data_IF_296772611076
#
_entry.id   IF_296772611076
#
_cell.length_a   1.000
_cell.length_b   1.000
_cell.length_c   1.000
_cell.angle_alpha   90.00
_cell.angle_beta   90.00
_cell.angle_gamma   90.00
#
_symmetry.space_group_name_H-M   'P 1'
#
loop_
_entity.id
_entity.type
_entity.pdbx_description
1 polymer ?
#
# COMPACT_ATOMS: atom_id res chain seq x y z
N UNK A 1 -15.49 -34.56 -26.34
CA UNK A 1 -14.78 -33.72 -26.88
C UNK A 1 -15.11 -32.56 -28.02
N UNK A 2 -15.35 -31.11 -27.20
CA UNK A 2 -15.96 -30.34 -28.23
C UNK A 2 -14.73 -30.04 -29.45
N UNK A 3 -14.59 -30.63 -30.23
CA UNK A 3 -13.75 -30.47 -31.58
C UNK A 3 -14.17 -29.25 -32.43
N UNK A 4 -15.63 -28.55 -32.71
CA UNK A 4 -15.88 -28.15 -33.51
C UNK A 4 -16.15 -26.01 -33.13
N UNK A 5 -16.12 -26.20 -31.78
CA UNK A 5 -16.31 -24.65 -31.51
C UNK A 5 -14.66 -24.14 -31.13
N UNK A 6 -14.25 -23.69 -31.73
CA UNK A 6 -13.01 -22.63 -31.51
C UNK A 6 -12.42 -22.00 -29.98
N UNK A 7 -13.58 -21.12 -29.15
CA UNK A 7 -13.82 -20.76 -28.31
C UNK A 7 -13.66 -21.72 -27.34
N UNK A 8 -14.45 -22.89 -27.37
CA UNK A 8 -15.00 -24.00 -26.09
C UNK A 8 -14.09 -24.84 -26.20
N UNK A 9 -13.20 -24.81 -27.29
CA UNK A 9 -11.44 -25.48 -27.60
C UNK A 9 -10.86 -24.57 -26.73
N UNK A 10 -10.40 -23.46 -26.74
CA UNK A 10 -9.24 -22.48 -25.87
C UNK A 10 -9.77 -22.65 -24.80
N UNK A 11 -10.82 -22.84 -24.25
CA UNK A 11 -11.15 -22.53 -23.20
C UNK A 11 -10.86 -24.26 -22.03
N UNK A 12 -11.13 -25.32 -22.80
CA UNK A 12 -10.62 -26.06 -22.10
C UNK A 12 -9.40 -26.90 -22.29
N UNK A 13 -8.14 -25.82 -23.47
CA UNK A 13 -7.18 -25.77 -23.28
C UNK A 13 -6.48 -25.56 -22.47
N UNK A 14 -7.03 -24.21 -22.17
CA UNK A 14 -6.26 -23.38 -20.84
C UNK A 14 -6.84 -24.12 -19.27
N UNK A 15 -8.10 -24.61 -19.42
CA UNK A 15 -8.21 -25.35 -17.88
C UNK A 15 -7.05 -26.48 -18.16
N UNK A 16 -7.41 -27.45 -18.87
CA UNK A 16 -6.67 -28.78 -18.96
C UNK A 16 -4.81 -28.44 -18.74
N UNK A 17 -4.52 -27.12 -19.36
CA UNK A 17 -2.90 -26.84 -19.06
C UNK A 17 -2.65 -26.53 -17.51
N UNK A 18 -3.53 -25.68 -17.10
CA UNK A 18 -3.85 -25.31 -15.72
C UNK A 18 -4.12 -26.95 -14.91
N UNK A 19 -4.76 -27.43 -14.59
CA UNK A 19 -4.60 -28.65 -14.10
C UNK A 19 -3.02 -29.26 -14.06
N UNK A 20 -2.54 -29.53 -15.29
CA UNK A 20 -1.22 -30.08 -15.61
C UNK A 20 -0.01 -29.64 -14.77
N UNK A 21 -0.72 -28.18 -14.76
CA UNK A 21 0.50 -27.31 -13.95
C UNK A 21 0.60 -27.13 -12.36
N UNK A 22 -0.79 -27.12 -12.10
CA UNK A 22 -1.71 -27.55 -10.59
C UNK A 22 -0.64 -29.11 -10.18
N UNK A 23 -0.60 -30.06 -11.10
CA UNK A 23 -0.11 -31.31 -10.99
C UNK A 23 1.13 -31.25 -10.70
N UNK A 24 2.08 -30.98 -11.47
CA UNK A 24 3.40 -31.01 -11.71
C UNK A 24 4.27 -29.86 -10.82
N UNK A 25 3.19 -28.53 -10.49
CA UNK A 25 4.33 -28.02 -9.40
C UNK A 25 4.92 -28.27 -8.31
N UNK A 26 4.62 -29.13 -7.56
CA UNK A 26 5.42 -29.66 -6.92
C UNK A 26 6.31 -30.49 -6.76
N UNK A 27 6.27 -31.19 -7.81
CA UNK A 27 7.45 -31.90 -8.40
C UNK A 27 8.88 -30.92 -9.00
N UNK A 28 8.14 -29.64 -10.10
CA UNK A 28 8.84 -28.56 -10.42
C UNK A 28 10.16 -27.97 -9.21
N UNK A 29 9.09 -27.43 -7.92
CA UNK A 29 9.34 -26.68 -7.12
C UNK A 29 10.18 -27.61 -6.37
N UNK A 30 10.23 -28.72 -6.36
CA UNK A 30 11.24 -29.82 -5.27
C UNK A 30 12.37 -29.53 -6.47
N UNK A 31 12.56 -30.02 -7.70
CA UNK A 31 13.08 -30.30 -8.15
C UNK A 31 14.19 -28.51 -8.53
N UNK A 32 13.42 -27.75 -8.53
CA UNK A 32 14.07 -26.23 -8.28
C UNK A 32 14.82 -26.16 -7.22
N UNK A 33 14.31 -26.27 -5.71
CA UNK A 33 15.32 -26.43 -4.81
C UNK A 33 16.27 -27.02 -4.54
N UNK A 34 16.58 -28.52 -5.35
CA UNK A 34 17.56 -28.96 -5.30
C UNK A 34 18.69 -28.20 -5.85
N UNK A 35 18.09 -28.19 -7.18
CA UNK A 35 18.97 -26.86 -8.13
C UNK A 35 19.38 -26.05 -7.77
N UNK A 36 18.47 -25.00 -6.96
CA UNK A 36 19.47 -23.93 -6.54
C UNK A 36 20.20 -24.22 -4.89
N UNK A 37 19.92 -25.53 -4.25
CA UNK A 37 21.40 -25.78 -3.34
C UNK A 37 22.17 -26.53 -3.81
N UNK A 38 21.89 -26.84 -5.04
CA UNK A 38 23.88 -27.39 -5.93
C UNK A 38 24.17 -26.33 -6.54
N UNK A 39 23.19 -25.50 -7.15
CA UNK A 39 24.26 -23.54 -7.70
C UNK A 39 23.78 -22.53 -6.97
N UNK A 40 24.55 -22.54 -5.85
CA UNK A 40 23.79 -21.09 -5.10
C UNK A 40 24.36 -19.49 -5.69
N UNK A 41 25.40 -19.58 -6.31
CA UNK A 41 25.71 -18.58 -6.90
C UNK A 41 24.71 -18.31 -8.34
N UNK A 42 24.64 -18.98 -9.01
CA UNK A 42 23.36 -19.03 -9.99
C UNK A 42 22.37 -18.45 -9.70
N UNK A 43 21.48 -19.08 -8.83
CA UNK A 43 20.56 -18.88 -8.16
C UNK A 43 20.46 -17.23 -7.47
N UNK A 44 21.50 -16.96 -7.10
CA UNK A 44 21.98 -15.40 -6.29
C UNK A 44 21.91 -14.59 -7.54
N UNK A 45 22.74 -14.63 -8.63
CA UNK A 45 22.92 -14.13 -9.68
C UNK A 45 21.55 -13.62 -10.08
N UNK A 46 20.47 -14.83 -10.52
CA UNK A 46 19.55 -14.85 -11.20
C UNK A 46 18.92 -14.25 -10.55
N UNK A 47 18.39 -13.96 -8.71
CA UNK A 47 17.43 -13.56 -8.27
C UNK A 47 17.67 -11.81 -8.62
N UNK A 48 19.10 -11.94 -8.40
CA UNK A 48 19.98 -10.41 -8.47
C UNK A 48 19.87 -9.68 -9.99
N UNK A 49 19.58 -10.13 -10.96
CA UNK A 49 18.83 -9.72 -11.68
C UNK A 49 17.88 -9.81 -12.33
N UNK A 50 16.51 -10.39 -11.82
CA UNK A 50 15.56 -10.24 -11.76
C UNK A 50 15.05 -9.10 -11.41
N UNK A 51 15.46 -8.89 -9.62
CA UNK A 51 14.78 -7.74 -8.78
C UNK A 51 14.71 -6.53 -9.58
N UNK A 52 17.05 -6.54 -9.94
CA UNK A 52 17.11 -5.49 -10.88
C UNK A 52 15.84 -4.94 -11.65
N UNK A 53 16.01 -5.81 -12.74
CA UNK A 53 14.94 -5.67 -13.67
C UNK A 53 13.48 -5.34 -13.97
N UNK A 54 12.70 -6.13 -12.69
CA UNK A 54 11.73 -5.73 -11.94
C UNK A 54 11.54 -4.81 -10.78
N UNK A 55 12.22 -3.83 -10.40
CA UNK A 55 12.24 -3.57 -9.40
C UNK A 55 10.83 -2.63 -9.27
N UNK A 56 10.76 -1.63 -9.99
CA UNK A 56 9.36 -1.22 -10.03
C UNK A 56 8.15 -1.86 -10.23
N UNK A 57 8.22 -2.74 -10.83
CA UNK A 57 7.04 -4.05 -10.67
C UNK A 57 6.51 -4.60 -8.85
N UNK A 58 7.62 -5.10 -8.25
CA UNK A 58 7.76 -5.92 -6.95
C UNK A 58 7.68 -4.90 -6.33
N UNK A 59 7.95 -3.58 -6.57
CA UNK A 59 7.54 -1.97 -5.20
C UNK A 59 5.89 -2.09 -5.24
N UNK A 60 5.43 -1.96 -6.60
CA UNK A 60 3.82 -1.90 -6.77
C UNK A 60 3.35 -3.22 -6.23
N UNK A 61 3.59 -4.17 -6.67
CA UNK A 61 2.90 -5.63 -6.10
C UNK A 61 3.17 -5.61 -4.35
N UNK A 62 4.49 -5.16 -4.20
CA UNK A 62 4.55 -4.97 -2.06
C UNK A 62 3.45 -3.98 -2.25
N UNK A 63 3.22 -2.99 -2.24
CA UNK A 63 2.78 -1.70 -1.82
C UNK A 63 1.01 -2.20 -2.17
N UNK A 64 0.71 -2.81 -3.30
CA UNK A 64 -0.77 -3.03 -3.31
C UNK A 64 -0.72 -4.29 -2.40
N UNK A 65 -0.32 -5.05 -2.24
CA UNK A 65 -0.62 -5.93 -0.96
C UNK A 65 -0.75 -5.78 0.15
N UNK A 66 0.23 -4.92 0.48
CA UNK A 66 -0.13 -3.93 2.24
C UNK A 66 -1.20 -2.96 1.98
N UNK A 67 -1.70 -2.40 0.67
CA UNK A 67 -2.75 -1.56 0.94
C UNK A 67 -4.32 -2.39 0.68
N UNK A 68 -4.39 -3.23 0.44
CA UNK A 68 -5.35 -4.51 0.59
C UNK A 68 -5.75 -5.03 1.54
N UNK A 69 -4.34 -5.55 2.33
CA UNK A 69 -4.30 -6.15 3.75
C UNK A 69 -4.68 -5.10 4.43
N UNK A 70 -4.05 -4.12 4.93
CA UNK A 70 -4.45 -2.75 5.91
C UNK A 70 -5.94 -2.03 5.61
N UNK A 71 -6.09 -1.90 4.25
CA UNK A 71 -7.18 -0.79 4.42
C UNK A 71 -7.95 -1.80 2.78
N UNK A 72 -7.74 -2.82 2.99
CA UNK A 72 -8.92 -3.47 1.93
C UNK A 72 -9.02 -2.53 0.49
N UNK A 73 -8.05 -2.05 0.15
CA UNK A 73 -8.21 -1.21 -1.24
C UNK A 73 -6.87 -1.52 -2.24
N UNK A 74 -7.04 -1.23 -3.07
CA UNK A 74 -6.01 -1.70 -4.32
C UNK A 74 -4.98 -0.10 -4.37
N UNK A 75 -3.72 -0.82 -5.35
CA UNK A 75 -3.17 0.65 -5.80
C UNK A 75 -3.66 1.53 -6.62
N UNK A 76 -4.24 0.85 -7.19
CA UNK A 76 -5.38 1.60 -8.32
C UNK A 76 -6.46 3.08 -7.78
N UNK A 77 -6.59 2.13 -6.64
CA UNK A 77 -8.36 2.91 -5.55
C UNK A 77 -6.93 3.94 -4.88
N UNK A 78 -6.02 3.84 -4.78
CA UNK A 78 -4.96 4.31 -4.03
C UNK A 78 -4.57 5.86 -4.69
N UNK A 79 -4.49 5.43 -5.74
CA UNK A 79 -3.88 6.48 -7.43
C UNK A 79 -5.08 7.53 -7.61
N UNK A 80 -6.26 6.42 -7.42
CA UNK A 80 -7.67 7.62 -7.84
C UNK A 80 -7.56 8.56 -6.50
N UNK A 81 -7.56 8.50 -5.44
CA UNK A 81 -8.09 8.99 -3.71
C UNK A 81 -6.97 10.05 -4.18
N UNK A 82 -5.66 9.60 -4.44
CA UNK A 82 -4.61 10.81 -4.65
C UNK A 82 -5.66 11.89 -5.33
N UNK A 83 -5.49 11.33 -6.63
CA UNK A 83 -6.08 12.67 -7.88
C UNK A 83 -7.14 13.46 -7.59
N UNK A 84 -8.47 12.79 -6.49
CA UNK A 84 -9.30 13.53 -5.75
C UNK A 84 -9.01 14.45 -4.75
N UNK A 85 -7.88 14.53 -4.14
CA UNK A 85 -7.55 14.90 -3.28
C UNK A 85 -6.09 15.84 -3.65
N UNK A 86 -6.17 16.46 -5.12
CA UNK A 86 -5.21 17.16 -5.89
C UNK A 86 -3.49 16.79 -5.46
N UNK A 87 -3.12 15.52 -5.26
CA UNK A 87 -2.28 15.49 -4.61
C UNK A 87 -1.52 16.21 -3.77
N UNK A 88 -2.46 16.53 -2.70
CA UNK A 88 -2.26 17.11 -1.46
C UNK A 88 -2.99 17.34 -0.21
N UNK A 89 -2.44 17.15 1.04
CA UNK A 89 -2.49 16.93 2.01
C UNK A 89 -3.96 17.36 2.68
N UNK A 90 -5.17 16.63 3.18
CA UNK A 90 -6.69 17.25 3.52
C UNK A 90 -6.46 18.45 4.48
N UNK A 91 -5.90 18.61 5.07
CA UNK A 91 -5.52 19.07 6.07
C UNK A 91 -4.72 20.61 6.04
N UNK A 92 -3.27 20.63 5.33
CA UNK A 92 -2.58 21.52 5.27
C UNK A 92 -2.33 21.72 3.91
N UNK A 93 -3.26 21.31 3.61
CA UNK A 93 -3.00 21.56 1.65
C UNK A 93 -1.46 20.93 0.98
N UNK A 94 -0.47 20.83 1.77
CA UNK A 94 1.39 20.54 1.22
C UNK A 94 0.93 19.73 0.09
N UNK A 95 1.40 19.81 -1.11
CA UNK A 95 1.53 18.85 -1.56
C UNK A 95 2.77 17.90 -2.04
N UNK A 96 2.08 16.36 -2.53
CA UNK A 96 3.08 15.48 -2.06
C UNK A 96 4.24 15.15 -2.92
N UNK A 97 5.26 14.54 -2.30
CA UNK A 97 6.45 14.59 -3.45
C UNK A 97 7.48 13.33 -3.04
N UNK A 98 8.56 13.36 -3.31
CA UNK A 98 9.46 12.41 -2.97
C UNK A 98 10.01 12.39 -1.31
N UNK A 99 9.81 13.51 -1.06
CA UNK A 99 10.11 13.94 0.34
C UNK A 99 9.18 13.94 1.54
N UNK A 100 7.63 14.23 0.90
CA UNK A 100 6.02 14.26 1.68
C UNK A 100 5.24 13.05 1.36
N UNK A 101 5.58 11.97 1.93
CA UNK A 101 4.54 11.51 1.84
C UNK A 101 3.20 10.70 1.68
N UNK A 102 2.35 10.65 1.31
CA UNK A 102 0.63 10.30 1.04
C UNK A 102 0.76 9.32 2.18
N UNK A 103 -0.20 9.71 3.49
CA UNK A 103 -0.32 8.52 4.73
C UNK A 103 -2.07 8.59 4.38
N UNK A 104 -2.69 7.07 4.36
CA UNK A 104 -4.12 7.03 4.39
C UNK A 104 -5.11 7.06 5.80
N UNK A 105 -5.39 8.00 5.88
CA UNK A 105 -6.23 8.52 7.42
C UNK A 105 -6.98 7.67 7.42
N UNK A 106 -7.79 7.24 8.38
CA UNK A 106 -8.92 6.13 8.77
C UNK A 106 -9.04 6.22 10.08
N UNK A 107 -10.41 5.81 10.19
CA UNK A 107 -11.33 5.60 11.33
C UNK A 107 -10.91 4.23 12.43
N UNK A 108 -10.05 4.38 13.59
CA UNK A 108 -9.34 3.50 14.43
C UNK A 108 -10.37 2.20 14.65
N UNK A 109 -11.99 2.72 14.73
CA UNK A 109 -12.66 2.14 15.42
C UNK A 109 -13.37 1.12 14.25
N UNK A 110 -13.53 1.53 13.03
CA UNK A 110 -14.68 1.48 11.96
C UNK A 110 -13.88 1.26 10.34
N UNK A 111 -12.42 1.25 10.61
CA UNK A 111 -11.17 1.11 9.35
C UNK A 111 -11.88 2.01 8.05
N UNK A 112 -12.57 2.65 8.57
CA UNK A 112 -13.21 4.01 7.04
C UNK A 112 -12.25 4.68 6.66
N UNK A 113 -11.54 4.68 5.56
CA UNK A 113 -11.08 5.79 5.29
C UNK A 113 -11.27 6.97 5.18
N UNK A 114 -10.73 8.45 5.78
CA UNK A 114 -11.45 8.82 5.97
C UNK A 114 -10.89 10.76 5.10
N UNK A 115 -8.87 9.97 4.69
CA UNK A 115 -8.78 10.64 3.76
C UNK A 115 -7.07 10.33 3.53
N UNK A 116 -6.39 11.57 2.56
CA UNK A 116 -5.19 11.61 2.42
C UNK A 116 -4.27 12.62 3.42
N UNK A 117 -3.22 12.32 3.92
CA UNK A 117 -2.78 13.30 4.89
C UNK A 117 -1.14 12.98 4.67
N UNK A 118 -0.58 14.17 5.09
CA UNK A 118 1.12 14.01 4.85
C UNK A 118 0.71 13.26 6.40
N UNK A 119 2.51 12.98 6.65
CA UNK A 119 2.84 12.05 7.97
C UNK A 119 2.68 13.41 9.20
N UNK A 120 3.09 14.11 9.00
CA UNK A 120 2.88 15.33 9.80
C UNK A 120 1.54 15.80 10.16
N UNK A 121 0.68 15.70 9.46
CA UNK A 121 -0.84 16.09 10.35
C UNK A 121 -1.33 14.77 10.45
N UNK A 122 -1.31 13.14 9.78
CA UNK A 122 -1.42 12.14 10.29
C UNK A 122 -0.61 11.72 11.76
N UNK A 123 0.21 12.29 12.29
CA UNK A 123 0.58 12.17 13.19
C UNK A 123 0.16 13.00 14.48
N UNK A 124 0.20 14.29 13.99
CA UNK A 124 -0.08 15.55 14.74
C UNK A 124 -2.20 14.79 15.40
N UNK A 125 -2.99 14.21 14.37
CA UNK A 125 -4.00 13.45 14.46
C UNK A 125 -3.98 12.38 16.19
N UNK A 126 -2.94 11.83 15.68
CA UNK A 126 -3.03 10.54 16.61
C UNK A 126 -2.45 10.83 18.01
N UNK A 127 -1.86 12.28 18.47
CA UNK A 127 -1.59 12.38 19.73
C UNK A 127 -2.73 13.30 20.24
N UNK A 128 -3.26 13.94 19.24
CA UNK A 128 -4.84 14.29 19.76
C UNK A 128 -6.00 12.99 20.26
N UNK A 129 -5.27 11.63 20.18
CA UNK A 129 -5.62 10.71 20.18
C UNK A 129 -7.08 10.86 18.77
N UNK A 130 -7.16 11.13 17.51
CA UNK A 130 -8.14 11.56 16.97
C UNK A 130 -9.82 12.44 17.61
N UNK A 131 -9.13 11.94 18.69
CA UNK A 131 -10.25 13.56 19.35
C UNK A 131 -11.02 14.91 18.92
N UNK A 132 -11.94 14.84 18.38
CA UNK A 132 -12.63 16.19 17.97
C UNK A 132 -12.39 17.30 19.55
N UNK A 133 -12.92 16.62 20.64
CA UNK A 133 -12.70 17.22 21.65
C UNK A 133 -11.16 18.08 22.19
N UNK A 134 -10.59 17.41 22.40
CA UNK A 134 -9.24 17.65 22.26
C UNK A 134 -8.84 19.03 20.98
N UNK A 135 -8.95 18.68 19.73
CA UNK A 135 -8.83 19.34 18.86
C UNK A 135 -9.45 20.70 18.80
N UNK A 136 -10.88 21.11 19.62
CA UNK A 136 -11.75 21.78 20.14
C UNK A 136 -11.20 22.93 20.92
N UNK A 137 -10.32 22.22 22.14
CA UNK A 137 -9.79 22.48 23.15
C UNK A 137 -8.40 22.84 22.87
N UNK A 138 -7.67 22.53 21.83
CA UNK A 138 -6.35 23.11 21.20
C UNK A 138 -6.29 24.47 20.32
N UNK A 139 -7.92 24.52 19.70
CA UNK A 139 -8.07 25.57 18.96
C UNK A 139 -8.41 26.73 20.02
N UNK A 140 -9.12 26.32 21.04
CA UNK A 140 -9.48 27.36 22.06
C UNK A 140 -8.07 28.07 22.98
N UNK A 141 -7.13 26.64 23.08
CA UNK A 141 -6.21 27.23 23.97
C UNK A 141 -5.35 28.70 23.02
N UNK A 142 -5.07 27.94 22.01
CA UNK A 142 -4.37 28.91 20.82
C UNK A 142 -5.17 30.31 20.73
N UNK A 143 -6.16 30.86 20.81
CA UNK A 143 -7.23 32.03 20.90
C UNK A 143 -7.10 32.50 22.40
N UNK A 144 -6.20 31.93 23.28
CA UNK A 144 -6.10 32.96 24.60
C UNK A 144 -4.80 33.49 24.31
N UNK A 145 -5.12 34.89 24.61
CA UNK A 145 -4.41 35.71 24.99
C UNK A 145 -3.68 35.53 26.18
N UNK A 146 -2.73 35.10 26.78
CA UNK A 146 -2.41 35.33 27.69
C UNK A 146 -1.72 36.72 28.44
N UNK A 147 -1.94 37.76 29.01
CA UNK A 147 -1.84 39.26 29.27
C UNK A 147 -1.26 38.72 30.37
N UNK A 148 0.32 38.45 30.08
CA UNK A 148 1.38 38.74 31.51
C UNK A 148 1.20 40.13 32.14
N UNK A 149 0.16 39.66 33.12
CA UNK A 149 0.39 40.77 34.23
C UNK A 149 1.57 41.66 34.69
N UNK A 150 2.30 42.71 34.15
CA UNK A 150 3.43 43.31 34.40
C UNK A 150 3.92 43.38 36.02
N UNK A 151 4.26 41.98 36.85
CA UNK A 151 4.25 41.84 37.93
C UNK A 151 5.14 41.23 38.63
N UNK A 152 6.44 40.61 38.17
CA UNK A 152 7.21 40.23 38.92
C UNK A 152 8.45 40.93 38.66
N UNK A 153 8.38 42.07 39.74
CA UNK A 153 9.82 42.49 39.87
C UNK A 153 10.43 41.69 40.76
#
# INVERSE_FOLDING_TARGET
>A
MPRKDPIKRKEYNIEYNRRLREKKRDEINAYNRIWCQNHPESCKRWRTNYYQNNKQKEKNRSRNKHLISKYNITLEHFTNLLKLHNNKCSICNIEFSEKIYPCIDHNHETGKIRGILCSKCNTALGFFKDSRDLLKKAVGYLNKEVHMMSGFN
#
